data_IF_452342825835
#
_entry.id   IF_452342825835
#
_cell.length_a   1.000
_cell.length_b   1.000
_cell.length_c   1.000
_cell.angle_alpha   90.00
_cell.angle_beta   90.00
_cell.angle_gamma   90.00
#
_symmetry.space_group_name_H-M   'P 1'
#
loop_
_entity.id
_entity.type
_entity.pdbx_description
1 polymer ?
#
# COMPACT_ATOMS: atom_id res chain seq x y z
N UNK A 1 69.36 52.77 -45.30
CA UNK A 1 69.04 51.83 -44.41
C UNK A 1 67.74 52.50 -43.58
N UNK A 2 66.66 51.83 -43.30
CA UNK A 2 65.03 52.12 -42.62
C UNK A 2 65.66 51.01 -41.04
N UNK A 3 65.60 51.55 -39.77
CA UNK A 3 65.26 50.82 -38.66
C UNK A 3 64.49 50.13 -38.59
N UNK A 4 64.30 48.72 -38.00
CA UNK A 4 62.97 48.15 -37.57
C UNK A 4 62.36 48.60 -36.64
N UNK A 5 60.87 49.13 -36.53
CA UNK A 5 60.44 49.69 -35.66
C UNK A 5 59.67 48.50 -34.59
N UNK A 6 60.13 48.15 -33.47
CA UNK A 6 59.89 47.41 -32.70
C UNK A 6 58.30 47.42 -32.04
N UNK A 7 57.35 46.27 -32.59
CA UNK A 7 55.97 46.77 -32.16
C UNK A 7 55.95 45.79 -30.61
N UNK A 8 55.55 46.41 -29.85
CA UNK A 8 55.30 46.03 -27.78
C UNK A 8 54.14 45.31 -28.63
N UNK A 9 54.62 44.00 -28.12
CA UNK A 9 52.95 43.26 -27.95
C UNK A 9 52.48 43.28 -26.42
N UNK A 10 51.58 44.04 -26.34
CA UNK A 10 50.90 44.27 -24.93
C UNK A 10 50.54 42.86 -24.74
N UNK A 11 50.73 42.50 -23.67
CA UNK A 11 50.83 41.10 -22.56
C UNK A 11 49.14 41.63 -22.11
N UNK A 12 48.01 40.90 -22.84
CA UNK A 12 46.99 40.94 -22.68
C UNK A 12 46.38 39.61 -21.51
N UNK A 13 47.98 38.47 -21.36
CA UNK A 13 47.70 37.29 -20.53
C UNK A 13 47.19 37.67 -19.19
N UNK A 14 47.47 38.71 -18.24
CA UNK A 14 47.51 39.00 -17.19
C UNK A 14 45.85 39.05 -16.65
N UNK A 15 45.02 39.93 -17.61
CA UNK A 15 43.99 40.45 -17.66
C UNK A 15 42.96 39.39 -17.77
N UNK A 16 43.00 38.27 -18.42
CA UNK A 16 42.38 36.99 -18.87
C UNK A 16 42.28 36.43 -17.80
N UNK A 17 43.87 35.82 -16.86
CA UNK A 17 43.29 35.08 -15.73
C UNK A 17 43.13 35.72 -14.68
N UNK A 18 42.91 36.80 -14.50
CA UNK A 18 42.29 37.89 -13.06
C UNK A 18 40.86 37.42 -13.52
N UNK A 19 39.97 37.50 -14.81
CA UNK A 19 38.87 37.73 -15.04
C UNK A 19 38.47 35.93 -14.79
N UNK A 20 38.97 35.26 -15.33
CA UNK A 20 38.97 33.73 -14.67
C UNK A 20 38.52 33.44 -12.95
N UNK A 21 39.68 33.73 -12.94
CA UNK A 21 39.33 33.40 -11.12
C UNK A 21 38.32 34.14 -10.46
N UNK A 22 38.27 35.50 -10.70
CA UNK A 22 37.34 36.43 -10.33
C UNK A 22 35.70 35.41 -11.09
N UNK A 23 35.46 35.23 -11.60
CA UNK A 23 34.66 34.14 -12.01
C UNK A 23 34.70 32.45 -11.42
N UNK A 24 35.66 32.48 -11.23
CA UNK A 24 35.76 30.88 -10.51
C UNK A 24 35.19 31.25 -9.49
N UNK A 25 35.75 32.06 -8.29
CA UNK A 25 35.25 32.51 -7.22
C UNK A 25 34.00 33.17 -6.69
N UNK A 26 33.20 33.72 -7.93
CA UNK A 26 31.66 33.83 -7.80
C UNK A 26 30.90 32.25 -8.13
N UNK A 27 31.31 31.96 -8.84
CA UNK A 27 30.99 30.11 -8.77
C UNK A 27 31.13 29.20 -7.66
N UNK A 28 32.31 29.80 -7.16
CA UNK A 28 32.51 28.66 -5.73
C UNK A 28 31.62 29.45 -4.58
N UNK A 29 31.34 30.49 -4.32
CA UNK A 29 30.36 31.45 -3.25
C UNK A 29 29.08 31.09 -3.61
N UNK A 30 28.46 30.55 -5.12
CA UNK A 30 27.32 30.95 -5.56
C UNK A 30 27.02 28.79 -5.11
N UNK A 31 27.95 28.15 -5.32
CA UNK A 31 27.61 26.65 -4.92
C UNK A 31 27.93 26.35 -3.68
N UNK A 32 28.47 27.40 -2.69
CA UNK A 32 28.10 26.97 -1.15
C UNK A 32 27.17 27.87 -0.65
N UNK A 33 26.88 28.54 -1.23
CA UNK A 33 25.04 29.39 -0.81
C UNK A 33 24.03 27.91 -1.16
N UNK A 34 24.07 27.38 -2.08
CA UNK A 34 23.37 26.53 -2.67
C UNK A 34 23.29 25.33 -1.01
N UNK A 35 24.74 24.87 -1.51
CA UNK A 35 25.08 23.89 -0.55
C UNK A 35 24.45 24.18 1.16
N UNK A 36 24.79 25.37 1.46
CA UNK A 36 23.83 26.11 2.74
C UNK A 36 22.29 25.92 2.78
N UNK A 37 22.28 26.04 1.47
CA UNK A 37 20.84 26.14 1.78
C UNK A 37 20.31 24.53 1.92
N UNK A 38 20.63 23.85 1.24
CA UNK A 38 20.43 22.01 1.06
C UNK A 38 20.38 21.50 2.69
N UNK A 39 21.38 22.18 3.22
CA UNK A 39 22.04 21.47 4.86
C UNK A 39 20.83 22.30 5.43
N UNK A 40 20.29 23.69 5.49
CA UNK A 40 19.26 23.85 6.33
C UNK A 40 17.93 23.09 5.99
N UNK A 41 17.64 22.91 4.81
CA UNK A 41 16.57 22.40 4.56
C UNK A 41 16.36 20.97 4.87
N UNK A 42 17.76 20.05 4.83
CA UNK A 42 17.76 19.18 5.45
C UNK A 42 17.32 18.91 7.01
N UNK A 43 18.16 20.06 7.51
CA UNK A 43 17.91 20.04 9.32
C UNK A 43 16.68 20.31 9.88
N UNK A 44 15.98 21.48 8.64
CA UNK A 44 14.66 21.19 8.95
C UNK A 44 13.56 20.38 9.06
N UNK A 45 13.48 19.35 7.55
CA UNK A 45 13.34 18.05 7.43
C UNK A 45 13.49 17.05 8.58
N UNK A 46 14.98 16.91 9.53
CA UNK A 46 15.29 16.36 10.15
C UNK A 46 14.53 16.76 11.95
N UNK A 47 14.23 17.75 11.90
CA UNK A 47 13.55 18.15 13.22
C UNK A 47 12.14 18.30 13.21
N UNK A 48 11.94 18.62 11.68
CA UNK A 48 10.15 18.36 11.86
C UNK A 48 9.86 16.57 12.14
N UNK A 49 10.57 15.41 11.22
CA UNK A 49 10.99 14.07 11.70
C UNK A 49 10.52 14.20 12.83
N UNK A 50 11.60 14.40 14.11
CA UNK A 50 11.77 13.93 15.26
C UNK A 50 10.66 14.64 15.91
N UNK A 51 10.35 15.62 15.77
CA UNK A 51 9.14 16.24 16.51
C UNK A 51 7.97 14.92 16.08
N UNK A 52 7.29 14.61 14.96
CA UNK A 52 6.59 13.31 14.80
C UNK A 52 7.15 12.59 15.41
N UNK A 53 7.96 11.87 15.82
CA UNK A 53 8.46 10.96 16.22
C UNK A 53 8.39 10.86 18.09
N UNK A 54 8.52 11.88 18.50
CA UNK A 54 8.99 12.72 19.51
C UNK A 54 7.63 11.93 20.79
N UNK A 55 6.34 11.80 20.27
CA UNK A 55 5.56 11.11 21.21
C UNK A 55 5.49 9.62 21.25
N UNK A 56 5.91 9.34 20.29
CA UNK A 56 5.83 7.73 20.38
C UNK A 56 7.12 7.20 20.46
N UNK A 57 8.33 8.15 20.39
CA UNK A 57 9.53 7.84 21.63
C UNK A 57 9.22 8.07 23.07
N UNK A 58 8.30 9.03 23.57
CA UNK A 58 7.79 9.16 24.82
C UNK A 58 7.02 8.09 25.15
N UNK A 59 5.66 7.48 24.58
CA UNK A 59 4.91 6.60 24.68
C UNK A 59 5.69 5.29 24.87
N UNK A 60 6.98 5.15 24.03
CA UNK A 60 8.12 3.71 24.51
C UNK A 60 8.70 3.57 25.31
N UNK A 61 8.90 5.11 26.30
CA UNK A 61 9.92 5.34 27.42
C UNK A 61 8.52 4.96 28.35
N UNK A 62 7.56 5.69 28.46
CA UNK A 62 6.33 5.24 29.50
C UNK A 62 6.40 4.09 29.98
N UNK A 63 6.23 2.83 28.31
CA UNK A 63 5.79 1.53 28.69
C UNK A 63 7.73 0.94 29.16
N UNK A 64 8.52 1.06 29.18
CA UNK A 64 9.88 0.77 29.70
C UNK A 64 10.67 1.78 30.28
N UNK A 65 10.75 2.14 31.52
CA UNK A 65 11.27 3.10 32.18
C UNK A 65 12.62 3.15 32.13
N UNK A 66 13.36 1.90 32.74
CA UNK A 66 14.61 1.63 32.53
C UNK A 66 15.35 1.57 31.12
N UNK A 67 14.74 1.37 30.10
CA UNK A 67 15.53 1.41 28.53
C UNK A 67 15.28 2.81 28.90
N UNK A 68 16.96 3.13 27.40
CA UNK A 68 17.01 4.52 26.59
C UNK A 68 16.41 4.58 25.45
N UNK A 69 16.09 5.63 24.89
CA UNK A 69 14.92 6.07 23.72
C UNK A 69 15.26 5.36 22.85
N UNK A 70 16.47 5.24 22.50
CA UNK A 70 16.55 4.02 21.40
C UNK A 70 16.33 2.54 21.67
N UNK A 71 16.41 2.40 22.78
CA UNK A 71 16.39 0.74 23.14
C UNK A 71 14.84 0.53 23.79
N UNK A 72 13.67 1.52 24.08
CA UNK A 72 12.93 1.50 23.75
C UNK A 72 11.77 1.51 22.73
N UNK A 73 12.25 2.36 21.91
CA UNK A 73 11.49 2.51 20.65
C UNK A 73 11.76 0.52 19.75
N UNK A 74 12.73 0.14 19.95
CA UNK A 74 13.31 -1.05 19.49
C UNK A 74 12.59 -1.92 19.82
N UNK A 75 12.52 -2.13 21.37
CA UNK A 75 11.53 -2.98 22.06
C UNK A 75 9.97 -3.02 21.54
N UNK A 76 9.55 -1.87 21.43
CA UNK A 76 8.11 -1.49 21.17
C UNK A 76 8.07 -2.20 19.70
N UNK A 77 9.24 -1.96 18.36
CA UNK A 77 8.71 -1.99 17.31
C UNK A 77 9.11 -3.38 17.05
N UNK A 78 9.78 -4.23 17.89
CA UNK A 78 9.73 -5.84 18.06
C UNK A 78 8.65 -6.56 18.66
N UNK A 79 8.00 -5.69 19.42
CA UNK A 79 6.77 -6.27 19.83
C UNK A 79 6.00 -6.20 19.22
N UNK A 80 5.82 -5.06 18.41
CA UNK A 80 4.81 -4.97 17.15
C UNK A 80 4.81 -6.05 15.98
N UNK A 81 6.60 -6.18 15.79
CA UNK A 81 6.53 -7.03 14.78
C UNK A 81 5.99 -8.36 15.28
N UNK A 82 6.19 -8.69 16.65
CA UNK A 82 5.64 -10.31 17.14
C UNK A 82 4.40 -10.11 17.00
N UNK A 83 3.58 -8.98 17.52
CA UNK A 83 2.43 -8.99 17.49
C UNK A 83 1.75 -9.19 15.84
N UNK A 84 2.31 -8.65 15.08
CA UNK A 84 2.07 -8.39 13.24
C UNK A 84 1.99 -10.13 13.10
N UNK A 85 3.28 -10.65 13.09
CA UNK A 85 3.23 -12.15 13.19
C UNK A 85 2.20 -12.94 13.69
N UNK A 86 2.11 -12.90 14.77
CA UNK A 86 1.52 -13.47 15.65
C UNK A 86 -0.42 -12.95 15.35
N UNK A 87 -0.62 -11.76 14.86
CA UNK A 87 -1.44 -11.78 14.34
C UNK A 87 -2.43 -12.07 12.99
N UNK A 88 -0.69 -12.06 12.32
CA UNK A 88 -0.93 -12.30 11.08
C UNK A 88 -1.64 -14.06 10.72
N UNK A 89 -2.91 -13.80 10.48
CA UNK A 89 -3.53 -15.34 10.61
C UNK A 89 -3.12 -16.10 10.11
N UNK A 90 -2.74 -17.52 10.29
CA UNK A 90 -2.62 -18.64 9.11
C UNK A 90 -3.68 -18.73 8.32
N UNK A 91 -3.27 -18.59 6.92
CA UNK A 91 -3.78 -19.57 6.00
C UNK A 91 -4.96 -21.01 6.63
N UNK A 92 -4.25 -21.70 7.27
CA UNK A 92 -4.95 -22.66 8.91
C UNK A 92 -5.83 -22.29 9.48
N UNK A 93 -5.81 -21.26 10.32
CA UNK A 93 -6.88 -20.59 10.89
C UNK A 93 -7.74 -20.13 10.61
N UNK A 94 -7.92 -19.68 9.13
CA UNK A 94 -9.18 -19.25 8.54
C UNK A 94 -9.59 -20.25 7.55
N UNK A 95 -8.88 -21.23 7.15
CA UNK A 95 -9.68 -22.31 6.40
C UNK A 95 -8.73 -23.87 6.81
N UNK A 96 -9.04 -24.58 6.72
CA UNK A 96 -8.42 -26.13 6.96
C UNK A 96 -7.79 -26.61 5.50
N UNK A 97 -6.49 -27.21 6.06
CA UNK A 97 -5.79 -27.70 5.14
C UNK A 97 -6.16 -27.98 3.88
N UNK A 98 -7.10 -28.80 3.30
CA UNK A 98 -8.06 -29.49 2.76
C UNK A 98 -8.90 -28.64 2.06
N UNK A 99 -9.60 -27.77 2.08
CA UNK A 99 -10.17 -26.70 1.76
C UNK A 99 -8.74 -25.50 1.01
N UNK A 100 -7.82 -25.43 1.94
CA UNK A 100 -7.16 -24.62 1.20
C UNK A 100 -6.28 -25.20 -0.19
N UNK A 101 -6.35 -26.57 -0.20
CA UNK A 101 -5.67 -27.00 -1.22
C UNK A 101 -6.60 -27.18 -2.37
N UNK A 102 -8.02 -27.27 -1.95
CA UNK A 102 -9.21 -27.28 -3.07
C UNK A 102 -9.22 -26.43 -3.91
N UNK A 103 -9.03 -24.74 -3.32
CA UNK A 103 -9.14 -23.61 -3.69
C UNK A 103 -7.52 -23.31 -4.14
N UNK A 104 -6.55 -23.69 -3.91
CA UNK A 104 -5.23 -23.76 -5.04
C UNK A 104 -5.45 -23.93 -5.93
N UNK A 105 -5.88 -25.39 -6.02
CA UNK A 105 -6.31 -26.65 -7.38
C UNK A 105 -7.10 -25.45 -8.30
N UNK A 106 -8.20 -24.64 -8.28
CA UNK A 106 -8.95 -24.03 -8.99
C UNK A 106 -8.17 -23.23 -9.64
N UNK A 107 -7.22 -21.85 -8.44
CA UNK A 107 -6.76 -20.86 -8.99
C UNK A 107 -5.41 -21.60 -9.75
N UNK A 108 -4.27 -22.90 -9.70
CA UNK A 108 -3.96 -23.03 -10.66
C UNK A 108 -4.05 -23.12 -12.06
N UNK A 109 -5.48 -24.18 -11.80
CA UNK A 109 -5.79 -24.52 -13.17
C UNK A 109 -6.20 -23.63 -14.16
N UNK A 110 -6.27 -22.25 -13.76
CA UNK A 110 -6.60 -20.95 -13.92
C UNK A 110 -5.88 -20.21 -15.54
N UNK A 111 -5.72 -20.74 -16.53
CA UNK A 111 -4.19 -20.27 -17.50
C UNK A 111 -4.47 -18.72 -17.54
N UNK A 112 -5.23 -17.98 -17.86
CA UNK A 112 -5.26 -16.59 -18.35
C UNK A 112 -4.43 -15.70 -17.56
N UNK A 113 -3.48 -15.03 -18.67
CA UNK A 113 -2.35 -14.91 -18.31
C UNK A 113 -2.49 -13.46 -17.43
N UNK A 114 -3.69 -12.44 -17.76
CA UNK A 114 -4.24 -11.47 -17.09
C UNK A 114 -4.60 -11.48 -16.04
N UNK A 115 -4.62 -12.53 -15.25
CA UNK A 115 -5.98 -12.93 -13.63
C UNK A 115 -4.93 -12.12 -12.69
N UNK A 116 -5.46 -11.54 -11.89
CA UNK A 116 -5.09 -10.92 -11.20
C UNK A 116 -6.11 -10.40 -9.60
N UNK A 117 -5.77 -10.67 -8.35
CA UNK A 117 -6.69 -10.63 -7.35
C UNK A 117 -6.88 -9.34 -6.37
N UNK A 118 -8.00 -8.61 -6.10
CA UNK A 118 -8.14 -7.68 -6.10
C UNK A 118 -8.69 -7.49 -4.37
N UNK A 119 -8.21 -7.11 -3.32
CA UNK A 119 -9.03 -7.58 -2.38
C UNK A 119 -9.14 -7.04 -1.44
N UNK A 120 -10.24 -6.17 -1.03
CA UNK A 120 -10.95 -5.22 -0.02
C UNK A 120 -11.79 -5.49 1.21
N UNK A 121 -10.58 -4.88 2.17
CA UNK A 121 -11.20 -5.65 3.85
C UNK A 121 -11.57 -4.14 4.73
N UNK A 122 -12.61 -4.75 5.42
CA UNK A 122 -12.81 -3.38 6.44
C UNK A 122 -11.59 -3.72 7.33
N UNK A 123 -11.31 -1.99 7.36
CA UNK A 123 -9.84 -1.65 8.27
C UNK A 123 -10.35 -2.04 9.68
N UNK A 124 -11.54 -1.74 10.50
CA UNK A 124 -11.47 -1.82 11.52
C UNK A 124 -12.37 -2.61 12.30
N UNK A 125 -12.09 -4.31 11.06
CA UNK A 125 -12.49 -5.74 11.52
C UNK A 125 -11.17 -6.44 11.56
N UNK A 126 -10.72 -6.56 12.53
CA UNK A 126 -9.96 -7.57 12.70
C UNK A 126 -10.08 -8.91 11.99
N UNK A 127 -10.92 -9.92 11.84
CA UNK A 127 -11.28 -10.77 11.33
C UNK A 127 -11.67 -10.54 10.12
N UNK A 128 -11.58 -9.27 9.41
CA UNK A 128 -11.73 -9.43 7.84
C UNK A 128 -10.10 -9.40 7.36
N UNK A 129 -9.82 -8.47 7.90
CA UNK A 129 -8.05 -8.09 7.65
C UNK A 129 -7.61 -9.31 7.76
N UNK A 130 -7.54 -10.45 8.79
CA UNK A 130 -6.92 -11.76 9.11
C UNK A 130 -7.57 -12.29 7.89
N UNK A 131 -8.60 -12.71 7.17
CA UNK A 131 -9.16 -13.24 5.70
C UNK A 131 -8.85 -12.56 5.14
N UNK A 132 -8.47 -11.25 4.62
CA UNK A 132 -7.63 -10.77 3.62
C UNK A 132 -5.97 -11.19 4.06
N UNK A 133 -5.79 -11.36 4.48
CA UNK A 133 -4.17 -11.99 4.53
C UNK A 133 -4.10 -13.39 3.97
N UNK A 134 -5.24 -13.93 4.70
CA UNK A 134 -5.30 -15.32 4.87
C UNK A 134 -5.27 -15.82 2.64
N UNK A 135 -6.46 -15.24 2.42
CA UNK A 135 -6.20 -15.19 0.96
C UNK A 135 -5.37 -14.55 -0.20
N UNK A 136 -5.20 -13.32 0.68
CA UNK A 136 -3.97 -13.00 -0.78
C UNK A 136 -2.29 -13.95 -0.73
N UNK A 137 -2.28 -14.87 0.85
CA UNK A 137 -1.09 -15.60 0.54
C UNK A 137 -1.94 -17.19 -0.56
N UNK A 138 -3.30 -17.65 -0.22
CA UNK A 138 -3.39 -18.29 -1.07
C UNK A 138 -3.39 -17.97 -2.21
N UNK A 139 -3.86 -16.62 -2.73
CA UNK A 139 -3.79 -15.90 -4.47
C UNK A 139 -2.25 -16.11 -5.06
N UNK A 140 -1.58 -15.77 -3.88
CA UNK A 140 -0.13 -15.63 -4.29
C UNK A 140 0.68 -16.60 -4.52
N UNK A 141 0.45 -17.77 -3.68
CA UNK A 141 0.40 -19.56 -3.89
C UNK A 141 0.19 -20.26 -5.01
N UNK A 142 -0.78 -19.27 -5.71
CA UNK A 142 -1.59 -20.06 -7.02
C UNK A 142 -0.66 -19.50 -7.60
N UNK A 143 0.18 -18.66 -8.25
CA UNK A 143 0.41 -17.36 -8.90
C UNK A 143 0.10 -16.33 -9.40
N UNK A 144 -0.60 -15.99 -8.20
CA UNK A 144 -1.77 -14.44 -9.13
C UNK A 144 -0.86 -13.39 -8.37
N UNK A 145 -0.75 -11.98 -9.14
CA UNK A 145 -0.39 -11.54 -8.73
C UNK A 145 -1.82 -9.95 -7.61
N UNK A 146 -1.29 -10.27 -6.49
CA UNK A 146 -2.69 -9.41 -5.33
C UNK A 146 -2.08 -8.16 -5.38
N UNK A 147 -3.63 -7.37 -4.81
CA UNK A 147 -3.69 -6.12 -4.93
C UNK A 147 -4.79 -6.03 -3.57
N UNK A 148 -3.79 -5.36 -2.59
CA UNK A 148 -4.87 -5.40 -1.11
C UNK A 148 -5.23 -3.88 -0.96
N UNK A 149 -6.28 -3.68 -0.58
CA UNK A 149 -6.85 -2.27 -0.40
C UNK A 149 -7.48 -2.49 1.09
N UNK A 150 -7.86 -1.39 2.02
CA UNK A 150 -8.40 -1.56 3.50
C UNK A 150 -9.52 -0.13 3.21
N UNK A 151 -10.67 -0.20 3.58
CA UNK A 151 -11.56 1.01 3.67
C UNK A 151 -12.08 0.91 5.21
N UNK A 152 -12.30 2.32 5.69
CA UNK A 152 -12.78 2.74 7.14
C UNK A 152 -14.61 2.75 7.04
N UNK A 153 -15.03 2.72 5.87
CA UNK A 153 -16.68 2.33 5.95
C UNK A 153 -16.69 1.15 6.61
N UNK A 154 -18.30 0.44 6.61
CA UNK A 154 -18.57 -0.91 7.46
C UNK A 154 -18.89 -1.22 5.46
N UNK A 155 -18.33 -2.36 5.67
CA UNK A 155 -19.02 -3.18 4.48
C UNK A 155 -20.13 -4.06 4.92
N UNK A 156 -20.62 -4.68 3.84
CA UNK A 156 -21.93 -5.53 4.07
C UNK A 156 -21.04 -6.97 4.98
N UNK A 157 -21.80 -7.69 5.75
CA UNK A 157 -21.19 -9.21 6.33
C UNK A 157 -20.73 -10.18 5.29
N UNK A 158 -19.85 -10.89 5.08
CA UNK A 158 -19.74 -11.90 4.36
C UNK A 158 -18.44 -11.63 3.07
N UNK A 159 -18.33 -12.48 2.42
CA UNK A 159 -17.63 -12.59 1.09
C UNK A 159 -18.65 -12.07 0.24
N UNK A 160 -18.05 -10.98 -0.45
CA UNK A 160 -18.53 -10.69 -1.75
C UNK A 160 -17.75 -10.67 -3.03
N UNK A 161 -17.84 -10.79 -4.09
CA UNK A 161 -17.24 -10.89 -5.38
C UNK A 161 -17.77 -9.70 -6.16
N UNK A 162 -17.78 -8.87 -6.43
CA UNK A 162 -18.21 -7.54 -7.30
C UNK A 162 -17.15 -7.77 -8.38
N UNK A 163 -17.70 -7.85 -9.59
CA UNK A 163 -17.38 -7.87 -10.79
C UNK A 163 -18.20 -6.67 -11.49
N UNK A 164 -17.11 -5.94 -12.34
CA UNK A 164 -17.54 -4.35 -12.56
C UNK A 164 -18.33 -4.46 -13.68
N UNK A 165 -18.32 -5.19 -14.38
CA UNK A 165 -18.98 -5.39 -16.01
C UNK A 165 -20.09 -6.43 -15.75
N UNK A 166 -21.27 -6.78 -16.87
CA UNK A 166 -22.48 -7.30 -16.88
C UNK A 166 -21.51 -8.87 -17.61
N UNK A 167 -20.96 -8.56 -18.01
CA UNK A 167 -20.20 -9.87 -18.96
C UNK A 167 -19.04 -9.62 -18.15
N UNK A 168 -18.45 -10.39 -17.02
CA UNK A 168 -16.56 -10.28 -16.63
C UNK A 168 -15.86 -10.86 -17.60
N UNK A 169 -14.17 -11.02 -17.39
CA UNK A 169 -13.59 -12.37 -18.01
C UNK A 169 -13.71 -13.51 -17.04
N UNK A 170 -13.54 -14.43 -17.91
CA UNK A 170 -13.89 -15.76 -17.51
C UNK A 170 -13.21 -15.99 -16.04
N UNK A 171 -12.25 -15.82 -15.84
CA UNK A 171 -11.14 -16.20 -14.77
C UNK A 171 -11.80 -15.18 -13.63
N UNK A 172 -12.90 -14.48 -13.52
CA UNK A 172 -13.64 -14.11 -12.72
C UNK A 172 -14.64 -15.33 -11.88
N UNK A 173 -15.39 -15.70 -12.59
CA UNK A 173 -15.98 -17.25 -12.56
C UNK A 173 -15.27 -18.00 -11.72
N UNK A 174 -13.77 -18.40 -12.05
CA UNK A 174 -12.32 -19.24 -11.22
C UNK A 174 -12.83 -18.68 -9.84
N UNK A 175 -12.58 -17.00 -9.37
CA UNK A 175 -12.17 -16.77 -8.39
C UNK A 175 -13.69 -17.09 -7.61
N UNK A 176 -14.40 -16.94 -8.13
CA UNK A 176 -15.82 -17.62 -6.84
C UNK A 176 -15.97 -18.81 -7.05
N UNK A 177 -15.71 -19.47 -7.85
CA UNK A 177 -15.31 -21.55 -7.65
C UNK A 177 -14.66 -21.64 -6.81
N UNK A 178 -13.25 -20.90 -6.61
CA UNK A 178 -12.38 -21.59 -5.60
C UNK A 178 -13.05 -20.93 -4.41
N UNK A 179 -13.44 -19.99 -4.16
CA UNK A 179 -13.76 -19.54 -2.76
C UNK A 179 -14.68 -20.46 -2.40
N UNK A 180 -15.94 -20.93 -3.26
CA UNK A 180 -16.61 -21.83 -3.06
C UNK A 180 -15.60 -23.18 -2.46
N UNK A 181 -14.71 -24.17 -3.39
CA UNK A 181 -13.92 -24.81 -3.25
C UNK A 181 -13.02 -24.72 -1.60
N UNK A 182 -12.92 -23.57 -1.46
CA UNK A 182 -12.43 -23.04 -0.18
C UNK A 182 -13.28 -23.39 0.91
N UNK A 183 -14.50 -23.31 0.78
CA UNK A 183 -16.10 -23.25 2.02
C UNK A 183 -15.80 -22.11 2.09
N UNK A 184 -15.81 -20.81 1.43
CA UNK A 184 -16.37 -19.18 1.39
C UNK A 184 -17.45 -19.20 1.03
N UNK A 185 -18.36 -18.98 1.60
CA UNK A 185 -19.84 -18.71 0.90
C UNK A 185 -19.32 -17.13 0.31
N UNK A 186 -19.92 -16.81 -0.64
CA UNK A 186 -19.62 -15.76 -1.59
C UNK A 186 -20.87 -15.49 -2.39
N UNK A 187 -20.94 -14.17 -2.21
CA UNK A 187 -22.07 -13.34 -2.83
C UNK A 187 -21.79 -13.16 -4.73
N UNK A 188 -21.78 -13.55 -5.74
CA UNK A 188 -21.25 -13.10 -7.00
C UNK A 188 -21.95 -12.13 -7.58
N UNK A 189 -21.63 -10.88 -7.65
CA UNK A 189 -22.68 -9.68 -8.23
C UNK A 189 -21.89 -9.03 -9.34
N UNK A 190 -22.73 -9.21 -10.80
CA UNK A 190 -22.04 -8.32 -12.00
C UNK A 190 -22.67 -7.03 -12.16
N UNK A 191 -22.52 -6.10 -13.40
CA UNK A 191 -22.73 -4.80 -13.32
C UNK A 191 -22.47 -3.94 -12.46
N UNK A 192 -21.40 -4.00 -11.49
CA UNK A 192 -21.43 -2.91 -10.26
C UNK A 192 -20.96 -1.98 -10.92
N UNK A 193 -20.32 -1.71 -11.82
CA UNK A 193 -19.99 -0.07 -12.19
C UNK A 193 -21.23 0.42 -12.28
N UNK A 194 -22.19 0.21 -12.63
CA UNK A 194 -23.12 0.67 -13.58
C UNK A 194 -24.02 0.73 -11.90
N UNK A 195 -24.07 -0.31 -11.23
CA UNK A 195 -24.56 0.17 -9.70
C UNK A 195 -24.18 1.25 -9.23
N UNK A 196 -22.90 1.28 -9.32
CA UNK A 196 -22.13 2.30 -8.60
C UNK A 196 -22.18 3.75 -9.44
N UNK A 197 -23.07 3.91 -10.56
CA UNK A 197 -23.07 5.02 -11.31
C UNK A 197 -24.57 5.62 -10.67
N UNK A 198 -25.72 4.51 -10.82
CA UNK A 198 -26.99 4.89 -10.81
C UNK A 198 -26.91 5.28 -8.98
N UNK A 199 -26.37 4.77 -8.38
CA UNK A 199 -26.52 5.37 -6.87
C UNK A 199 -25.56 6.68 -6.30
N UNK A 200 -24.65 7.01 -7.41
CA UNK A 200 -23.40 8.43 -6.75
C UNK A 200 -24.87 9.11 -7.97
N UNK A 201 -25.63 8.87 -8.74
CA UNK A 201 -26.48 9.52 -9.60
C UNK A 201 -27.71 10.29 -8.65
N UNK A 202 -28.14 9.08 -7.76
CA UNK A 202 -28.94 9.19 -6.38
C UNK A 202 -28.98 10.14 -5.92
N UNK A 203 -27.61 9.84 -5.10
CA UNK A 203 -26.99 10.31 -3.43
C UNK A 203 -25.13 10.53 -4.04
N UNK A 204 -25.16 11.95 -4.52
CA UNK A 204 -23.51 12.15 -4.46
C UNK A 204 -22.94 11.97 -3.64
N UNK A 205 -23.01 11.64 -2.10
CA UNK A 205 -22.39 11.60 -1.04
C UNK A 205 -22.41 10.06 -0.68
N UNK A 206 -23.08 9.30 -1.83
CA UNK A 206 -22.87 7.68 -1.65
C UNK A 206 -21.48 7.36 -1.19
N UNK A 207 -20.85 6.65 -0.39
CA UNK A 207 -19.68 5.94 -0.29
C UNK A 207 -20.09 4.38 -0.39
N UNK A 208 -18.69 3.35 -1.26
CA UNK A 208 -19.15 2.49 -1.36
C UNK A 208 -17.68 2.04 -2.27
N UNK A 209 -17.61 0.36 -2.52
CA UNK A 209 -16.25 0.07 -3.11
C UNK A 209 -16.07 0.95 -4.64
N UNK A 210 -15.38 1.46 -4.93
CA UNK A 210 -14.78 1.75 -6.22
C UNK A 210 -14.51 0.76 -6.92
N UNK A 211 -14.38 0.46 -8.58
CA UNK A 211 -13.69 -0.60 -9.25
C UNK A 211 -12.86 0.95 -10.18
N UNK A 212 -11.44 0.76 -10.30
CA UNK A 212 -10.61 1.30 -11.12
C UNK A 212 -11.01 0.84 -12.80
N UNK A 213 -10.57 1.84 -13.77
CA UNK A 213 -10.71 1.16 -14.94
C UNK A 213 -10.19 0.29 -15.28
N UNK A 214 -8.81 -0.71 -15.25
CA UNK A 214 -8.73 -1.55 -15.15
C UNK A 214 -8.48 -2.72 -14.21
N UNK A 215 -9.80 -2.88 -13.02
CA UNK A 215 -10.24 -3.56 -12.35
C UNK A 215 -11.07 -4.00 -12.47
N UNK A 216 -11.49 -5.58 -12.94
CA UNK A 216 -12.83 -6.12 -13.57
C UNK A 216 -13.39 -6.87 -12.67
N UNK A 217 -12.85 -6.83 -11.02
CA UNK A 217 -13.86 -7.27 -10.07
C UNK A 217 -12.85 -6.71 -8.91
N UNK A 218 -13.47 -6.90 -7.79
CA UNK A 218 -12.85 -6.98 -6.51
C UNK A 218 -13.61 -7.68 -5.32
N UNK A 219 -12.94 -8.71 -4.74
CA UNK A 219 -13.53 -9.61 -3.32
C UNK A 219 -13.44 -8.69 -2.09
N UNK A 220 -14.88 -8.62 -1.87
CA UNK A 220 -14.70 -7.51 -0.44
C UNK A 220 -15.44 -8.32 0.43
N UNK A 221 -14.48 -8.27 1.85
CA UNK A 221 -14.83 -8.96 2.48
C UNK A 221 -15.04 -8.11 3.99
N UNK A 222 -16.18 -8.27 4.53
CA UNK A 222 -17.00 -7.62 5.53
C UNK A 222 -16.24 -8.70 6.94
N UNK A 223 -17.60 -7.86 7.79
CA UNK A 223 -17.75 -8.98 9.33
C UNK A 223 -18.25 -10.54 8.73
N UNK A 224 -17.62 -11.67 9.82
CA UNK A 224 -18.66 -13.19 9.77
C UNK A 224 -19.77 -12.78 9.90
N UNK A 225 -20.77 -13.16 9.12
CA UNK A 225 -22.10 -12.98 9.08
C UNK A 225 -22.48 -13.78 11.12
N UNK A 226 -23.18 -12.80 11.52
CA UNK A 226 -23.85 -13.46 12.72
C UNK A 226 -24.49 -14.75 12.81
N UNK A 227 -23.95 -16.02 13.85
CA UNK A 227 -24.91 -16.81 13.16
C UNK A 227 -26.52 -17.24 13.71
N UNK A 228 -27.04 -17.22 13.25
CA UNK A 228 -28.65 -16.66 13.32
C UNK A 228 -29.00 -17.83 14.56
N UNK A 229 -29.31 -16.62 15.27
CA UNK A 229 -29.75 -17.62 16.62
C UNK A 229 -30.80 -18.77 16.17
N UNK A 230 -31.06 -19.71 16.94
CA UNK A 230 -31.84 -20.91 16.52
C UNK A 230 -33.17 -20.73 16.82
N UNK A 231 -34.21 -20.34 15.97
CA UNK A 231 -35.42 -20.19 15.95
C UNK A 231 -36.56 -20.86 16.77
N UNK A 232 -35.96 -20.54 17.76
CA UNK A 232 -36.66 -20.76 19.38
C UNK A 232 -38.05 -19.98 19.12
N UNK A 233 -38.83 -21.22 18.21
CA UNK A 233 -40.14 -21.34 17.88
C UNK A 233 -40.54 -23.17 17.81
N UNK A 234 -40.55 -23.44 19.36
CA UNK A 234 -41.08 -25.05 19.35
C UNK A 234 -41.43 -25.05 20.69
N UNK A 235 -42.60 -24.24 20.79
CA UNK A 235 -44.22 -24.95 21.59
C UNK A 235 -44.65 -24.54 21.54
#
# INVERSE_FOLDING_TARGET
>A
MPEPSTAARSSSLPTIAAVLLAAALVGAGAYIAQLRGQIAALQGELVAQKAQLQPFADAAKAAYPDADSAAALASVTQRLGELMRSSAAQPSDFMPADKQQAMLEVLRNQTDGQRKAWILAAQNNAEAVGAQLALQKLFEQAGWPVLTARTPYPLKAGVLVLAGDETPPAYVDSVSEALGAGGIESQYLTGYRGFVADRKAQNPKWVGPELEDDQPYVIVIGSRPKPKAPDTTAE
#
